data_IF_374751678310
#
_entry.id   IF_374751678310
#
_cell.length_a   1.000
_cell.length_b   1.000
_cell.length_c   1.000
_cell.angle_alpha   90.00
_cell.angle_beta   90.00
_cell.angle_gamma   90.00
#
_symmetry.space_group_name_H-M   'P 1'
#
loop_
_entity.id
_entity.type
_entity.pdbx_description
1 polymer ?
#
# COMPACT_ATOMS: atom_id res chain seq x y z
N UNK A 1 -7.82 -37.61 46.61
CA UNK A 1 -7.72 -36.36 47.12
C UNK A 1 -6.21 -35.46 47.61
N UNK A 2 -5.26 -36.04 46.82
CA UNK A 2 -4.45 -35.68 48.25
C UNK A 2 -3.39 -34.82 46.82
N UNK A 3 -3.47 -34.55 45.60
CA UNK A 3 -2.62 -34.19 44.72
C UNK A 3 -2.36 -32.36 44.58
N UNK A 4 -3.90 -32.17 45.02
CA UNK A 4 -4.47 -30.10 45.07
C UNK A 4 -3.86 -30.13 46.35
N UNK A 5 -3.35 -30.77 47.25
CA UNK A 5 -2.81 -30.00 48.46
C UNK A 5 -1.45 -30.02 48.34
N UNK A 6 -0.71 -30.57 47.55
CA UNK A 6 0.69 -30.58 47.58
C UNK A 6 1.23 -29.36 46.64
N UNK A 7 0.29 -29.08 45.59
CA UNK A 7 0.81 -27.55 45.06
C UNK A 7 0.48 -26.81 45.78
N UNK A 8 -0.69 -26.43 46.20
CA UNK A 8 -0.36 -25.10 47.63
C UNK A 8 0.20 -24.73 47.90
N UNK A 9 1.32 -26.32 48.75
CA UNK A 9 2.38 -26.37 49.68
C UNK A 9 3.30 -25.46 48.94
N UNK A 10 3.72 -25.92 47.41
CA UNK A 10 5.18 -25.51 46.92
C UNK A 10 5.17 -23.79 46.41
N UNK A 11 3.95 -22.99 46.32
CA UNK A 11 3.64 -21.49 46.15
C UNK A 11 4.05 -21.30 47.67
N UNK A 12 4.27 -21.43 48.58
CA UNK A 12 4.49 -20.52 49.82
C UNK A 12 5.74 -20.19 50.54
N UNK A 13 6.84 -20.79 49.85
CA UNK A 13 7.92 -20.11 49.75
C UNK A 13 9.42 -20.04 48.77
N UNK A 14 8.70 -19.41 47.40
CA UNK A 14 9.84 -18.51 46.26
C UNK A 14 10.07 -17.47 46.77
N UNK A 15 11.58 -17.86 47.51
CA UNK A 15 11.94 -16.24 47.70
C UNK A 15 12.17 -15.27 46.56
N UNK A 16 11.74 -13.94 46.79
CA UNK A 16 11.70 -12.83 45.97
C UNK A 16 12.83 -12.70 44.54
N UNK A 17 14.33 -13.28 45.48
CA UNK A 17 15.54 -13.47 45.17
C UNK A 17 15.21 -15.59 43.59
N UNK A 18 14.89 -15.98 44.33
CA UNK A 18 14.56 -17.56 42.95
C UNK A 18 13.47 -16.65 42.05
N UNK A 19 12.36 -15.75 42.53
CA UNK A 19 11.55 -15.20 41.13
C UNK A 19 12.28 -14.22 40.44
N UNK A 20 13.25 -13.28 41.20
CA UNK A 20 14.23 -12.43 39.93
C UNK A 20 15.41 -13.53 38.90
N UNK A 21 15.99 -14.66 39.61
CA UNK A 21 16.56 -15.54 39.20
C UNK A 21 15.55 -16.07 37.88
N UNK A 22 14.58 -16.73 38.32
CA UNK A 22 14.12 -17.07 36.87
C UNK A 22 13.54 -16.10 36.01
N UNK A 23 13.00 -14.94 36.26
CA UNK A 23 13.27 -13.77 35.50
C UNK A 23 14.06 -13.73 34.53
N UNK A 24 15.24 -13.45 35.35
CA UNK A 24 16.67 -13.28 34.19
C UNK A 24 16.96 -14.60 33.58
N UNK A 25 16.64 -15.61 34.08
CA UNK A 25 17.13 -17.02 33.36
C UNK A 25 15.72 -16.70 32.00
N UNK A 26 14.32 -16.38 31.66
CA UNK A 26 13.79 -16.57 30.98
C UNK A 26 14.28 -15.03 29.86
N UNK A 27 14.69 -14.00 30.70
CA UNK A 27 15.11 -12.91 29.87
C UNK A 27 16.47 -13.36 28.79
N UNK A 28 17.43 -14.27 29.64
CA UNK A 28 18.49 -14.26 28.83
C UNK A 28 18.18 -15.62 27.90
N UNK A 29 17.48 -16.55 27.87
CA UNK A 29 16.83 -17.70 27.13
C UNK A 29 15.85 -16.42 25.81
N UNK A 30 14.83 -15.45 26.19
CA UNK A 30 14.21 -14.88 24.97
C UNK A 30 15.53 -14.55 24.20
N UNK A 31 16.36 -13.94 25.08
CA UNK A 31 17.60 -13.01 24.00
C UNK A 31 18.17 -14.36 23.21
N UNK A 32 18.74 -14.97 24.18
CA UNK A 32 19.46 -15.99 22.88
C UNK A 32 18.42 -16.79 21.79
N UNK A 33 17.12 -16.88 22.25
CA UNK A 33 16.26 -17.11 20.77
C UNK A 33 16.39 -16.20 19.91
N UNK A 34 16.41 -14.69 20.37
CA UNK A 34 16.15 -13.77 19.63
C UNK A 34 17.78 -13.88 18.63
N UNK A 35 18.24 -14.12 19.58
CA UNK A 35 20.14 -13.76 18.70
C UNK A 35 20.15 -14.83 17.76
N UNK A 36 19.68 -16.31 17.71
CA UNK A 36 19.57 -17.40 16.98
C UNK A 36 18.66 -16.67 15.75
N UNK A 37 17.37 -16.79 16.19
CA UNK A 37 16.62 -16.31 14.72
C UNK A 37 17.18 -14.90 13.70
N UNK A 38 17.89 -14.22 14.69
CA UNK A 38 18.05 -13.10 13.84
C UNK A 38 19.97 -13.24 13.45
N UNK A 39 20.45 -14.36 13.69
CA UNK A 39 22.00 -14.90 13.22
C UNK A 39 21.45 -15.86 11.92
N UNK A 40 20.83 -17.00 11.98
CA UNK A 40 20.22 -17.80 11.29
C UNK A 40 19.46 -16.86 10.03
N UNK A 41 18.62 -16.02 10.59
CA UNK A 41 18.03 -14.61 9.61
C UNK A 41 19.11 -14.43 8.17
N UNK A 42 20.16 -13.65 9.22
CA UNK A 42 21.65 -13.13 8.51
C UNK A 42 22.06 -14.11 7.32
N UNK A 43 22.24 -14.85 7.89
CA UNK A 43 23.01 -16.43 6.64
C UNK A 43 22.11 -16.43 5.93
N UNK A 44 20.87 -16.33 5.69
CA UNK A 44 20.07 -16.21 4.34
C UNK A 44 19.90 -15.20 3.91
N UNK A 45 20.70 -14.13 3.77
CA UNK A 45 20.63 -12.59 3.35
C UNK A 45 22.08 -12.46 2.58
N UNK A 46 22.95 -13.38 2.63
CA UNK A 46 24.29 -12.70 1.87
C UNK A 46 24.33 -13.17 0.08
N UNK A 47 23.86 -12.19 -1.02
CA UNK A 47 24.27 -12.03 -2.42
C UNK A 47 25.64 -12.75 -2.72
N UNK A 48 25.14 -14.01 -3.31
CA UNK A 48 26.17 -14.80 -4.05
C UNK A 48 26.75 -13.34 -5.38
N UNK A 49 28.00 -12.73 -5.68
CA UNK A 49 28.41 -12.37 -6.49
C UNK A 49 28.23 -12.81 -7.80
N UNK A 50 28.70 -11.84 -8.78
CA UNK A 50 28.98 -11.67 -10.30
C UNK A 50 28.56 -13.32 -11.13
N UNK A 51 27.36 -12.25 -11.79
CA UNK A 51 27.15 -13.26 -13.67
C UNK A 51 26.74 -11.64 -14.30
N UNK A 52 27.57 -11.80 -15.74
CA UNK A 52 27.62 -10.10 -16.18
C UNK A 52 26.04 -10.22 -16.72
N UNK A 53 25.81 -9.09 -16.90
CA UNK A 53 24.63 -8.00 -18.00
C UNK A 53 24.51 -8.15 -19.52
N UNK A 54 23.44 -8.96 -20.16
CA UNK A 54 23.16 -8.81 -21.03
C UNK A 54 22.35 -7.41 -21.85
N UNK A 55 23.18 -6.36 -22.40
CA UNK A 55 22.93 -5.11 -23.04
C UNK A 55 21.19 -5.20 -23.47
N UNK A 56 20.68 -4.66 -22.48
CA UNK A 56 19.14 -4.45 -23.54
C UNK A 56 19.37 -3.16 -24.45
N UNK A 57 18.81 -3.44 -26.14
CA UNK A 57 18.83 -2.74 -26.82
C UNK A 57 17.78 -1.99 -26.68
N UNK A 58 17.47 -0.51 -27.18
CA UNK A 58 16.47 0.22 -27.41
C UNK A 58 15.19 -0.64 -28.28
N UNK A 59 13.99 -0.44 -27.64
CA UNK A 59 12.74 -0.73 -28.65
C UNK A 59 12.56 0.40 -29.28
N UNK A 60 12.03 -0.31 -30.92
CA UNK A 60 11.87 0.60 -32.19
C UNK A 60 10.73 1.25 -31.88
N UNK A 61 10.30 3.06 -32.65
CA UNK A 61 9.10 3.74 -32.18
C UNK A 61 7.94 2.72 -32.34
N UNK A 62 7.03 2.59 -31.71
CA UNK A 62 5.90 2.32 -31.75
C UNK A 62 4.19 2.99 -31.70
N UNK A 63 3.71 3.21 -32.87
CA UNK A 63 2.72 4.13 -33.17
C UNK A 63 1.73 4.50 -32.12
N UNK A 64 1.47 5.54 -31.82
CA UNK A 64 0.60 5.62 -30.92
C UNK A 64 -0.53 5.20 -31.14
N UNK A 65 -1.66 4.25 -31.18
CA UNK A 65 -2.75 3.98 -31.01
C UNK A 65 -3.61 4.15 -30.35
N UNK A 66 -4.84 5.22 -30.84
CA UNK A 66 -6.21 5.49 -30.00
C UNK A 66 -5.74 6.08 -28.77
N UNK A 67 -5.73 7.19 -28.37
CA UNK A 67 -6.17 7.98 -27.46
C UNK A 67 -8.24 7.43 -27.97
N UNK A 68 -8.85 7.10 -27.34
CA UNK A 68 -10.80 7.20 -26.95
C UNK A 68 -10.60 8.75 -26.55
N UNK A 69 -11.12 9.82 -26.39
CA UNK A 69 -11.15 10.77 -25.87
C UNK A 69 -11.68 10.97 -24.43
N UNK A 70 -10.51 11.51 -23.83
CA UNK A 70 -10.50 11.63 -22.22
C UNK A 70 -11.91 12.89 -22.75
N UNK A 71 -13.23 12.54 -22.18
CA UNK A 71 -14.22 14.01 -22.52
C UNK A 71 -13.57 14.67 -22.00
N UNK A 72 -13.63 15.60 -22.43
CA UNK A 72 -12.87 17.32 -22.46
C UNK A 72 -13.82 17.74 -20.94
N UNK A 73 -12.44 18.03 -19.99
CA UNK A 73 -12.53 18.88 -18.86
C UNK A 73 -13.37 20.16 -18.86
N UNK A 74 -14.81 19.66 -19.40
CA UNK A 74 -15.74 20.57 -19.20
C UNK A 74 -15.72 21.42 -18.02
N UNK A 75 -15.33 23.21 -17.72
CA UNK A 75 -15.69 23.68 -16.84
C UNK A 75 -16.56 22.78 -15.67
N UNK A 76 -15.76 22.96 -15.12
CA UNK A 76 -16.47 22.45 -13.57
C UNK A 76 -17.29 22.25 -13.20
N UNK A 77 -19.23 21.53 -13.70
CA UNK A 77 -20.13 21.75 -12.90
C UNK A 77 -19.74 21.98 -11.50
N UNK A 78 -20.63 22.73 -10.72
CA UNK A 78 -20.36 22.68 -9.18
C UNK A 78 -20.56 21.09 -8.49
N UNK A 79 -19.42 21.00 -8.27
CA UNK A 79 -18.88 19.63 -7.76
C UNK A 79 -20.39 19.42 -6.38
N UNK A 80 -21.33 17.85 -6.94
CA UNK A 80 -22.44 17.54 -6.56
C UNK A 80 -21.84 17.25 -5.04
N UNK A 81 -21.13 17.21 -4.95
CA UNK A 81 -20.81 16.02 -3.39
C UNK A 81 -19.75 16.92 -3.13
N UNK A 82 -19.05 16.70 -1.46
CA UNK A 82 -18.85 17.21 -0.44
C UNK A 82 -17.42 15.99 -0.31
N UNK A 83 -16.05 17.20 -0.22
CA UNK A 83 -14.43 16.26 -0.37
C UNK A 83 -14.79 15.71 0.91
N UNK A 84 -15.82 14.36 0.73
CA UNK A 84 -15.53 13.57 2.09
C UNK A 84 -15.47 12.38 1.58
N UNK A 85 -15.05 11.48 2.19
CA UNK A 85 -14.63 9.46 2.09
C UNK A 85 -15.53 9.34 2.82
N UNK A 86 -16.11 8.42 2.47
CA UNK A 86 -16.81 6.59 2.94
C UNK A 86 -15.96 5.85 3.11
N UNK A 87 -15.35 5.72 3.99
CA UNK A 87 -14.43 3.89 4.24
C UNK A 87 -15.88 3.00 5.10
N UNK A 88 -15.59 2.10 4.52
CA UNK A 88 -16.27 0.89 5.24
C UNK A 88 -15.30 -0.17 5.48
N UNK A 89 -15.66 -0.26 6.83
CA UNK A 89 -14.58 -1.10 7.59
C UNK A 89 -15.20 -2.39 7.90
N UNK A 90 -14.60 -3.45 8.25
CA UNK A 90 -14.97 -5.06 8.99
C UNK A 90 -15.12 -4.52 10.18
N UNK A 91 -14.44 -3.67 11.05
CA UNK A 91 -14.22 -3.93 12.30
C UNK A 91 -13.32 -2.65 12.61
N UNK A 92 -13.80 -1.76 13.45
CA UNK A 92 -13.40 -0.59 13.79
C UNK A 92 -11.70 -0.66 14.18
N UNK A 93 -11.00 -1.92 14.36
CA UNK A 93 -9.69 -2.28 15.24
C UNK A 93 -8.94 -3.12 13.81
N UNK A 94 -9.92 -3.23 12.34
CA UNK A 94 -9.07 -4.13 11.29
C UNK A 94 -7.63 -3.12 10.41
N UNK A 95 -6.67 -3.84 10.57
CA UNK A 95 -5.43 -3.22 10.43
C UNK A 95 -5.53 -2.56 8.69
N UNK A 96 -6.13 -3.07 7.97
CA UNK A 96 -6.21 -2.89 6.79
C UNK A 96 -7.19 -1.35 6.95
N UNK A 97 -8.26 -1.15 7.62
CA UNK A 97 -9.09 0.10 7.67
C UNK A 97 -8.23 1.39 8.96
N UNK A 98 -7.45 0.59 9.77
CA UNK A 98 -6.67 1.25 10.52
C UNK A 98 -5.46 2.21 9.25
N UNK A 99 -4.83 1.65 8.21
CA UNK A 99 -3.96 2.14 7.81
C UNK A 99 -4.52 2.70 6.18
N UNK A 100 -5.49 2.65 5.94
CA UNK A 100 -6.47 3.50 4.78
C UNK A 100 -6.45 4.75 6.12
N UNK A 101 -7.35 4.49 6.84
CA UNK A 101 -6.95 5.89 7.84
C UNK A 101 -6.28 6.74 8.09
N UNK A 102 -5.27 6.02 8.51
CA UNK A 102 -4.05 7.13 8.12
C UNK A 102 -3.26 7.09 7.51
N UNK A 103 -3.42 6.88 5.81
CA UNK A 103 -3.27 7.64 5.05
C UNK A 103 -4.01 8.63 4.43
N UNK A 104 -5.48 8.72 4.61
CA UNK A 104 -6.49 9.31 4.60
C UNK A 104 -6.14 10.89 5.57
N UNK A 105 -5.85 10.79 6.91
CA UNK A 105 -5.54 11.61 8.06
C UNK A 105 -3.88 11.95 7.73
N UNK A 106 -2.98 11.27 7.17
CA UNK A 106 -1.37 12.05 7.07
C UNK A 106 -1.99 12.86 5.17
N UNK A 107 -2.41 12.84 5.06
CA UNK A 107 -3.03 13.59 3.71
C UNK A 107 -4.34 14.29 4.21
N UNK A 108 -4.50 14.64 5.25
CA UNK A 108 -5.75 15.42 5.74
C UNK A 108 -6.95 15.74 4.64
N UNK A 109 -7.26 14.26 3.87
CA UNK A 109 -8.49 14.10 3.70
C UNK A 109 -9.66 13.91 5.02
N UNK A 110 -10.91 14.57 4.50
CA UNK A 110 -11.89 14.57 5.48
C UNK A 110 -12.40 12.90 5.19
N UNK A 111 -12.90 12.07 6.40
CA UNK A 111 -13.37 11.10 6.05
C UNK A 111 -14.53 10.52 7.07
N UNK A 112 -14.99 9.24 6.78
CA UNK A 112 -16.01 9.29 7.27
C UNK A 112 -15.87 7.61 7.71
N UNK A 113 -15.66 6.75 8.59
CA UNK A 113 -15.82 5.34 9.15
C UNK A 113 -17.10 4.58 9.36
N UNK A 114 -17.68 3.62 8.56
CA UNK A 114 -18.84 3.33 9.20
C UNK A 114 -18.41 1.10 9.01
N UNK A 115 -18.89 0.31 9.93
CA UNK A 115 -18.90 -0.72 9.62
C UNK A 115 -19.77 -1.45 8.33
N UNK A 116 -19.66 -1.97 7.43
CA UNK A 116 -20.26 -2.29 5.92
C UNK A 116 -21.43 -2.66 6.11
N UNK A 117 -21.71 -2.34 6.14
CA UNK A 117 -23.94 -2.60 6.46
C UNK A 117 -23.98 -3.88 5.78
N UNK A 118 -24.15 -5.05 6.54
CA UNK A 118 -24.53 -6.57 5.67
C UNK A 118 -25.80 -6.35 5.98
N UNK A 119 -27.31 -6.64 6.49
CA UNK A 119 -28.09 -6.59 6.63
C UNK A 119 -28.61 -5.12 7.25
N UNK A 120 -27.71 -4.60 7.69
CA UNK A 120 -28.12 -3.02 8.10
C UNK A 120 -28.53 -1.94 7.27
N UNK A 121 -29.13 -0.52 8.04
CA UNK A 121 -29.23 0.83 7.34
C UNK A 121 -28.36 1.51 6.46
N UNK A 122 -28.19 0.98 5.67
CA UNK A 122 -27.34 2.24 4.88
C UNK A 122 -26.63 3.63 5.11
N UNK A 123 -25.34 3.86 5.68
CA UNK A 123 -25.67 5.65 5.56
C UNK A 123 -25.91 6.46 5.26
N UNK A 124 -26.80 7.39 5.45
CA UNK A 124 -27.12 8.85 4.94
C UNK A 124 -26.02 9.64 3.61
N UNK A 125 -26.51 9.03 2.18
CA UNK A 125 -25.79 9.20 1.42
C UNK A 125 -25.74 10.70 0.65
N UNK A 126 -27.11 11.35 0.98
CA UNK A 126 -27.41 12.56 0.20
C UNK A 126 -27.99 13.63 1.61
N UNK A 127 -27.89 14.78 1.47
CA UNK A 127 -28.02 15.94 2.27
C UNK A 127 -28.72 17.02 1.52
N UNK A 128 -29.99 17.28 1.69
CA UNK A 128 -30.69 18.88 0.95
C UNK A 128 -30.29 18.11 -0.53
N UNK A 129 -30.25 17.32 -1.08
CA UNK A 129 -29.74 17.25 -3.12
C UNK A 129 -28.49 17.18 -3.30
N UNK A 130 -28.00 17.20 -2.39
CA UNK A 130 -25.96 17.00 -2.53
C UNK A 130 -25.54 15.58 -2.05
N UNK A 131 -24.33 15.49 -2.86
CA UNK A 131 -23.90 13.78 -2.27
C UNK A 131 -23.15 14.29 -1.20
N UNK A 132 -22.88 13.30 -0.49
CA UNK A 132 -22.47 13.55 1.10
C UNK A 132 -20.98 13.36 0.65
N UNK A 133 -20.34 12.46 -0.15
CA UNK A 133 -19.49 11.75 -0.05
C UNK A 133 -18.53 11.73 -1.44
N UNK A 134 -17.65 12.26 -1.98
CA UNK A 134 -16.89 12.18 -3.23
C UNK A 134 -16.02 10.95 -3.74
N UNK A 135 -16.05 10.10 -2.53
CA UNK A 135 -15.60 8.39 -2.96
C UNK A 135 -15.56 7.65 -1.84
N UNK A 136 -16.08 6.24 -2.47
CA UNK A 136 -16.07 4.96 -1.19
C UNK A 136 -15.13 4.47 -1.13
N UNK A 137 -14.91 3.71 -0.35
CA UNK A 137 -13.80 3.02 0.04
C UNK A 137 -14.00 1.69 0.93
N UNK A 138 -14.38 0.31 0.52
CA UNK A 138 -14.27 -0.41 1.15
C UNK A 138 -12.88 -1.66 1.24
N UNK A 139 -12.77 -1.85 2.61
CA UNK A 139 -12.02 -2.58 3.32
C UNK A 139 -11.89 -3.89 2.28
N UNK A 140 -13.01 -4.71 2.62
CA UNK A 140 -13.47 -5.84 1.67
C UNK A 140 -14.29 -5.49 0.32
N UNK A 141 -14.17 -5.59 -0.90
CA UNK A 141 -14.82 -5.51 -2.43
C UNK A 141 -16.13 -6.27 -1.79
N UNK A 142 -15.90 -8.03 -1.18
CA UNK A 142 -17.04 -8.70 -0.97
C UNK A 142 -17.83 -7.97 -0.08
N UNK A 143 -17.73 -7.11 0.76
CA UNK A 143 -18.65 -6.69 1.08
C UNK A 143 -19.83 -5.98 0.49
N UNK A 144 -19.02 -5.22 -0.22
CA UNK A 144 -20.10 -4.11 -1.31
C UNK A 144 -20.84 -5.57 -2.63
N UNK A 145 -20.17 -6.05 -2.88
CA UNK A 145 -20.71 -7.24 -3.82
C UNK A 145 -21.68 -8.16 -3.01
N UNK A 146 -21.67 -8.60 -2.53
CA UNK A 146 -22.75 -8.67 -1.39
C UNK A 146 -23.92 -8.06 -0.21
N UNK A 147 -24.29 -6.87 -0.52
CA UNK A 147 -24.58 -6.44 0.00
C UNK A 147 -26.45 -6.89 -0.67
N UNK A 148 -27.03 -6.47 0.31
CA UNK A 148 -28.74 -6.94 -0.09
C UNK A 148 -28.71 -6.37 -1.34
N UNK A 149 -29.80 -6.57 -1.83
CA UNK A 149 -30.35 -5.76 -3.38
C UNK A 149 -30.49 -4.40 -3.22
N UNK A 150 -31.12 -3.74 -2.27
CA UNK A 150 -31.98 -2.81 -2.09
C UNK A 150 -31.02 -1.73 -1.87
N UNK A 151 -30.03 -1.66 -0.67
CA UNK A 151 -28.52 -1.26 -0.14
C UNK A 151 -27.51 -1.13 -1.69
N UNK A 152 -27.75 -2.11 -2.37
CA UNK A 152 -26.73 -2.36 -3.62
C UNK A 152 -27.42 -1.71 -4.47
N UNK A 153 -28.74 -1.40 -4.74
CA UNK A 153 -29.29 -0.73 -6.03
C UNK A 153 -28.96 0.86 -5.38
N UNK A 154 -29.70 1.10 -4.07
CA UNK A 154 -29.58 2.76 -3.43
C UNK A 154 -27.97 3.17 -3.69
N UNK A 155 -26.57 2.10 -3.40
CA UNK A 155 -25.39 2.74 -3.53
C UNK A 155 -24.69 3.06 -4.85
N UNK A 156 -25.48 1.99 -5.99
CA UNK A 156 -24.92 2.47 -7.58
C UNK A 156 -25.84 3.42 -7.27
N UNK A 157 -26.90 3.55 -7.73
CA UNK A 157 -27.94 4.79 -7.86
C UNK A 157 -26.87 6.44 -7.53
N UNK A 158 -26.60 6.37 -6.58
CA UNK A 158 -25.65 7.06 -5.84
C UNK A 158 -24.78 7.57 -6.60
N UNK A 159 -23.56 6.50 -6.66
CA UNK A 159 -22.27 6.77 -7.16
C UNK A 159 -22.58 6.99 -8.77
N UNK A 160 -23.49 6.69 -9.54
CA UNK A 160 -24.27 7.34 -10.84
C UNK A 160 -24.62 8.43 -11.30
N UNK A 161 -25.44 8.75 -10.29
CA UNK A 161 -26.05 10.19 -10.10
C UNK A 161 -25.04 11.59 -9.89
N UNK A 162 -24.23 10.84 -8.73
CA UNK A 162 -23.24 11.81 -8.03
C UNK A 162 -22.12 11.73 -8.39
N UNK A 163 -21.41 10.75 -9.70
CA UNK A 163 -20.54 10.13 -10.03
C UNK A 163 -19.24 10.09 -9.28
N UNK A 164 -19.57 9.12 -8.27
CA UNK A 164 -18.68 9.15 -6.85
C UNK A 164 -17.99 7.76 -7.43
N UNK A 165 -16.92 7.53 -7.55
CA UNK A 165 -16.03 6.12 -7.62
C UNK A 165 -15.21 5.16 -6.23
N UNK A 166 -15.43 4.13 -6.78
CA UNK A 166 -15.23 3.22 -5.44
C UNK A 166 -13.67 2.60 -5.49
N UNK A 167 -13.21 2.89 -4.63
CA UNK A 167 -12.18 2.01 -3.81
C UNK A 167 -12.48 0.41 -3.54
N UNK A 168 -11.79 -0.59 -3.55
CA UNK A 168 -12.14 -2.01 -3.29
C UNK A 168 -10.51 -2.75 -2.99
N UNK A 169 -10.60 -3.15 -1.41
CA UNK A 169 -9.59 -4.12 -1.05
C UNK A 169 -10.11 -6.02 -1.48
N UNK A 170 -9.62 -6.76 -2.05
CA UNK A 170 -9.72 -8.10 -1.53
C UNK A 170 -8.59 -8.64 -1.31
N UNK A 171 -8.69 -8.95 -0.36
CA UNK A 171 -7.31 -9.53 0.39
C UNK A 171 -7.81 -11.60 0.56
N UNK A 172 -6.80 -12.34 -0.24
CA UNK A 172 -7.35 -13.75 0.44
C UNK A 172 -7.16 -14.03 1.46
N UNK A 173 -7.95 -15.03 1.55
CA UNK A 173 -7.64 -15.97 3.32
C UNK A 173 -7.92 -17.76 3.05
N UNK A 174 -7.46 -18.43 3.75
CA UNK A 174 -7.63 -19.49 3.57
C UNK A 174 -8.72 -20.22 3.28
N UNK A 175 -10.05 -19.81 3.55
CA UNK A 175 -10.97 -20.07 2.59
C UNK A 175 -11.47 -19.45 1.43
N UNK A 176 -10.76 -18.59 0.70
CA UNK A 176 -10.93 -17.99 -0.71
C UNK A 176 -10.22 -19.28 -1.38
N UNK A 177 -11.89 -19.71 -2.61
CA UNK A 177 -11.37 -19.69 -3.78
C UNK A 177 -10.27 -20.05 -4.58
N UNK A 178 -9.45 -20.86 -4.97
CA UNK A 178 -8.18 -20.49 -5.76
C UNK A 178 -8.49 -19.88 -7.48
N UNK A 179 -9.61 -19.75 -7.80
CA UNK A 179 -10.47 -19.03 -8.98
C UNK A 179 -11.67 -19.12 -8.53
N UNK A 180 -12.55 -17.84 -8.69
CA UNK A 180 -13.38 -17.18 -8.45
C UNK A 180 -13.94 -16.39 -9.42
N UNK A 181 -15.03 -15.95 -10.11
CA UNK A 181 -15.32 -14.79 -10.35
C UNK A 181 -16.02 -13.96 -9.66
N UNK A 182 -15.55 -12.65 -9.34
CA UNK A 182 -16.34 -11.33 -8.84
C UNK A 182 -17.95 -11.85 -9.33
N UNK A 183 -19.16 -11.55 -8.26
CA UNK A 183 -20.27 -11.75 -8.43
C UNK A 183 -21.22 -10.77 -9.03
N UNK A 184 -21.39 -10.62 -10.16
CA UNK A 184 -21.89 -9.26 -10.74
C UNK A 184 -21.05 -8.48 -12.13
N UNK A 185 -20.01 -9.42 -11.95
CA UNK A 185 -18.91 -8.20 -12.88
C UNK A 185 -18.23 -9.47 -14.01
N UNK A 186 -17.66 -9.09 -15.10
CA UNK A 186 -16.87 -10.08 -15.60
C UNK A 186 -15.42 -9.67 -15.36
N UNK A 187 -15.06 -10.10 -14.09
CA UNK A 187 -13.83 -10.17 -13.76
C UNK A 187 -13.80 -11.32 -12.59
N UNK A 188 -12.66 -11.98 -13.13
CA UNK A 188 -11.61 -13.53 -12.28
C UNK A 188 -10.98 -12.88 -11.23
N UNK A 189 -10.68 -13.67 -10.40
CA UNK A 189 -9.93 -13.86 -9.12
C UNK A 189 -9.23 -14.94 -9.17
N UNK A 190 -7.58 -14.82 -8.83
CA UNK A 190 -6.93 -15.92 -8.38
C UNK A 190 -5.82 -15.54 -7.41
N UNK A 191 -6.54 -16.46 -6.27
CA UNK A 191 -5.97 -16.20 -4.92
C UNK A 191 -5.08 -16.86 -4.26
N UNK A 192 -4.56 -16.74 -3.17
CA UNK A 192 -3.31 -17.28 -2.37
C UNK A 192 -2.04 -17.91 -3.40
N UNK A 193 -1.80 -16.71 -4.08
CA UNK A 193 -0.57 -16.64 -5.11
C UNK A 193 0.71 -16.07 -4.27
N UNK A 194 2.12 -16.90 -4.40
CA UNK A 194 3.07 -16.20 -4.00
C UNK A 194 3.68 -15.22 -5.46
N UNK A 195 3.91 -13.92 -5.52
CA UNK A 195 4.19 -12.84 -6.24
C UNK A 195 5.47 -12.48 -6.32
N UNK A 196 6.10 -11.82 -7.19
CA UNK A 196 7.48 -11.76 -7.58
C UNK A 196 7.59 -10.66 -8.15
N UNK A 197 8.67 -9.80 -8.62
CA UNK A 197 8.64 -8.24 -9.75
C UNK A 197 7.84 -7.97 -10.34
N UNK A 198 7.19 -6.74 -9.16
CA UNK A 198 5.87 -5.97 -9.42
C UNK A 198 6.20 -4.48 -10.49
N UNK A 199 5.73 -4.56 -11.22
CA UNK A 199 5.83 -3.18 -12.52
C UNK A 199 4.84 -2.82 -12.59
N UNK A 200 5.28 -1.39 -12.81
CA UNK A 200 4.05 -0.19 -13.08
C UNK A 200 3.73 -0.18 -14.34
N UNK A 201 1.99 -0.41 -15.08
CA UNK A 201 1.97 0.16 -16.14
C UNK A 201 1.64 1.51 -16.87
N UNK A 202 2.68 1.97 -17.26
CA UNK A 202 3.26 3.32 -17.89
C UNK A 202 1.86 3.87 -18.78
N UNK A 203 0.78 3.15 -19.38
CA UNK A 203 -0.41 3.75 -19.68
C UNK A 203 -1.14 3.89 -18.96
N UNK A 204 -1.08 3.22 -17.46
CA UNK A 204 -2.43 3.77 -16.42
C UNK A 204 -2.99 4.96 -16.26
N UNK A 205 -3.70 5.60 -16.73
CA UNK A 205 -4.21 7.39 -17.00
C UNK A 205 -4.61 7.15 -15.02
N UNK A 206 -4.41 6.61 -14.21
CA UNK A 206 -4.63 6.69 -12.78
C UNK A 206 -3.18 7.27 -12.09
N UNK A 207 -2.02 7.13 -12.77
CA UNK A 207 -0.83 7.81 -11.94
C UNK A 207 -0.64 9.48 -12.08
N UNK A 208 0.08 9.74 -10.91
CA UNK A 208 -0.04 11.03 -10.89
C UNK A 208 1.04 11.60 -9.53
N UNK A 209 1.08 10.85 -8.50
CA UNK A 209 2.26 11.08 -7.57
C UNK A 209 3.33 9.68 -7.83
N UNK A 210 2.68 8.38 -8.44
CA UNK A 210 3.21 7.59 -8.35
C UNK A 210 3.84 7.74 -10.09
N UNK A 211 5.09 7.23 -10.22
CA UNK A 211 5.98 7.59 -11.83
C UNK A 211 6.10 5.65 -12.01
N UNK A 212 5.79 5.57 -13.11
CA UNK A 212 6.28 4.33 -13.66
C UNK A 212 7.68 4.05 -13.68
N UNK A 213 8.37 3.78 -12.92
CA UNK A 213 9.73 2.88 -12.58
C UNK A 213 10.35 1.67 -13.51
N UNK A 214 11.42 1.18 -13.18
CA UNK A 214 11.70 -0.28 -13.30
C UNK A 214 11.32 -0.85 -12.53
N UNK A 215 11.41 -2.09 -13.04
CA UNK A 215 10.45 -3.63 -12.01
C UNK A 215 11.05 -3.59 -10.86
N UNK A 216 10.24 -3.68 -10.06
CA UNK A 216 10.74 -3.42 -8.22
C UNK A 216 10.90 -4.74 -7.89
N UNK A 217 12.31 -4.87 -8.39
CA UNK A 217 12.45 -6.88 -8.50
C UNK A 217 12.27 -7.42 -7.07
N UNK A 218 12.33 -8.67 -6.99
CA UNK A 218 12.05 -9.17 -5.70
C UNK A 218 11.09 -9.48 -5.54
N UNK A 219 10.72 -10.49 -4.43
CA UNK A 219 9.45 -11.30 -3.48
C UNK A 219 8.43 -9.85 -2.71
N UNK A 220 7.61 -10.08 -3.34
CA UNK A 220 6.53 -9.62 -2.63
C UNK A 220 5.74 -9.70 -1.47
N UNK A 221 5.37 -9.21 -0.19
CA UNK A 221 5.08 -9.74 0.91
C UNK A 221 4.43 -11.08 0.96
N UNK A 222 4.26 -11.74 1.43
CA UNK A 222 3.44 -12.78 1.42
C UNK A 222 2.88 -13.43 0.67
N UNK A 223 2.00 -14.51 1.10
CA UNK A 223 1.12 -15.49 -0.34
C UNK A 223 0.18 -15.31 -0.04
N UNK A 224 -0.62 -14.18 0.41
CA UNK A 224 -2.37 -14.44 0.27
C UNK A 224 -2.41 -13.13 -1.33
N UNK A 225 -1.94 -13.30 -1.84
CA UNK A 225 -2.30 -12.35 -3.30
C UNK A 225 -3.23 -12.77 -4.00
N UNK A 226 -4.16 -11.60 -4.47
CA UNK A 226 -4.93 -12.06 -5.61
C UNK A 226 -4.66 -11.50 -6.50
N UNK A 227 -4.53 -11.66 -8.10
CA UNK A 227 -4.79 -11.13 -9.16
C UNK A 227 -5.95 -11.41 -9.93
N UNK A 228 -6.08 -10.15 -10.56
CA UNK A 228 -7.10 -10.08 -11.54
C UNK A 228 -6.75 -10.41 -13.17
N UNK A 229 -8.20 -11.38 -13.73
CA UNK A 229 -8.04 -11.38 -15.01
C UNK A 229 -9.63 -10.93 -15.47
N UNK A 230 -9.78 -10.19 -16.79
CA UNK A 230 -10.66 -10.04 -17.43
C UNK A 230 -10.64 -9.69 -18.70
N UNK A 231 -11.87 -10.45 -19.43
CA UNK A 231 -12.12 -10.08 -21.33
C UNK A 231 -12.47 -9.43 -21.51
N UNK A 232 -13.01 -8.11 -20.59
CA UNK A 232 -14.03 -7.26 -20.58
C UNK A 232 -12.85 -6.20 -20.57
N UNK A 233 -12.93 -5.20 -21.56
CA UNK A 233 -12.16 -3.29 -21.72
C UNK A 233 -12.76 -2.48 -20.76
N UNK A 234 -13.22 -2.77 -20.01
CA UNK A 234 -13.35 -2.06 -18.76
C UNK A 234 -12.44 -1.90 -17.62
N UNK A 235 -11.79 -2.98 -17.21
CA UNK A 235 -10.50 -3.62 -16.64
C UNK A 235 -8.93 -3.20 -17.43
N UNK A 236 -8.55 -2.34 -16.97
CA UNK A 236 -7.27 -1.76 -17.58
C UNK A 236 -6.12 -2.10 -16.17
N UNK A 237 -4.92 -2.71 -16.12
CA UNK A 237 -3.89 -2.97 -15.01
C UNK A 237 -3.10 -1.85 -15.03
N UNK A 238 -2.99 -1.56 -13.71
CA UNK A 238 -2.28 -0.27 -12.97
C UNK A 238 -1.27 -0.99 -12.50
N UNK A 239 -0.90 -2.08 -11.75
CA UNK A 239 0.22 -3.21 -11.24
C UNK A 239 0.34 -4.09 -11.73
N UNK A 240 1.30 -5.02 -12.13
CA UNK A 240 1.54 -5.96 -13.08
C UNK A 240 2.55 -6.85 -11.83
N UNK A 241 2.43 -7.94 -11.56
CA UNK A 241 3.39 -9.03 -11.34
C UNK A 241 3.70 -10.31 -11.77
N UNK A 242 4.92 -11.06 -11.77
CA UNK A 242 5.10 -11.95 -11.79
C UNK A 242 4.31 -12.87 -10.81
N UNK A 243 4.46 -14.35 -11.03
CA UNK A 243 4.19 -16.06 -9.95
C UNK A 243 5.82 -16.05 -9.74
N UNK A 244 5.50 -16.21 -8.39
CA UNK A 244 7.05 -16.75 -8.09
C UNK A 244 7.37 -18.45 -8.56
N UNK A 245 6.14 -19.26 -8.37
CA UNK A 245 6.63 -20.55 -9.29
C UNK A 245 6.24 -19.78 -10.91
N UNK A 246 7.02 -20.98 -11.62
CA UNK A 246 6.41 -21.78 -13.21
C UNK A 246 5.54 -21.96 -13.39
N UNK A 247 4.25 -22.08 -12.59
CA UNK A 247 3.35 -22.87 -12.82
C UNK A 247 1.96 -21.86 -13.49
N UNK A 248 1.95 -22.22 -14.90
CA UNK A 248 1.25 -21.61 -15.33
C UNK A 248 -0.16 -21.70 -14.72
N UNK A 249 -0.89 -20.60 -14.13
CA UNK A 249 -2.23 -21.31 -14.30
C UNK A 249 -3.27 -21.69 -14.99
N UNK A 250 -3.81 -22.63 -14.56
CA UNK A 250 -4.31 -23.37 -15.76
C UNK A 250 -5.19 -22.72 -16.35
N UNK A 251 -5.46 -22.59 -17.47
CA UNK A 251 -6.35 -21.25 -18.24
C UNK A 251 -5.76 -20.49 -18.82
N UNK A 252 -4.39 -19.85 -18.83
CA UNK A 252 -3.78 -19.26 -19.25
C UNK A 252 -3.20 -19.52 -20.44
N UNK A 253 -4.39 -19.03 -21.71
CA UNK A 253 -3.61 -19.55 -23.27
C UNK A 253 -2.19 -19.45 -23.45
N UNK A 254 -1.92 -20.82 -23.83
CA UNK A 254 -0.17 -21.18 -24.65
C UNK A 254 0.36 -20.63 -25.23
N UNK A 255 0.03 -18.99 -25.52
CA UNK A 255 0.81 -18.29 -25.81
C UNK A 255 2.20 -17.55 -25.51
N UNK A 256 1.76 -18.06 -23.92
CA UNK A 256 2.90 -17.81 -22.82
C UNK A 256 4.35 -18.15 -22.96
N UNK A 257 4.82 -18.50 -23.83
CA UNK A 257 6.07 -19.35 -24.37
C UNK A 257 7.34 -18.58 -24.22
N UNK A 258 7.16 -17.22 -23.48
CA UNK A 258 8.43 -16.07 -23.91
C UNK A 258 8.85 -15.14 -22.72
N UNK A 259 7.55 -15.13 -22.15
CA UNK A 259 7.45 -13.66 -20.68
C UNK A 259 6.73 -14.56 -20.02
N UNK A 260 7.43 -14.83 -18.73
CA UNK A 260 6.65 -15.34 -17.05
C UNK A 260 5.29 -14.08 -17.49
N UNK A 261 4.02 -15.05 -17.56
CA UNK A 261 3.09 -14.40 -18.00
C UNK A 261 2.90 -13.13 -16.42
N UNK A 262 2.60 -11.74 -16.90
CA UNK A 262 2.66 -10.84 -15.99
C UNK A 262 1.05 -10.54 -15.23
N UNK A 263 0.70 -10.30 -14.46
CA UNK A 263 -0.60 -10.84 -13.71
C UNK A 263 -1.18 -9.19 -13.08
N UNK A 264 -2.23 -8.84 -13.25
CA UNK A 264 -2.67 -7.42 -12.55
C UNK A 264 -2.88 -7.40 -11.29
N UNK A 265 -2.23 -6.70 -10.25
CA UNK A 265 -2.45 -7.03 -9.02
C UNK A 265 -2.94 -5.77 -8.71
N UNK A 266 -3.53 -4.66 -8.94
CA UNK A 266 -3.96 -3.77 -9.11
C UNK A 266 -4.92 -3.41 -10.62
N UNK A 267 -6.25 -3.38 -10.57
CA UNK A 267 -6.90 -2.90 -11.67
C UNK A 267 -8.05 -2.06 -11.35
N UNK A 268 -7.68 -0.52 -12.30
CA UNK A 268 -8.85 -0.05 -12.99
C UNK A 268 -10.34 -0.40 -13.21
N UNK A 269 -11.22 -0.29 -12.71
CA UNK A 269 -12.53 -0.19 -13.71
C UNK A 269 -12.74 1.20 -13.83
N UNK A 270 -12.75 1.39 -15.05
CA UNK A 270 -13.36 2.62 -15.90
C UNK A 270 -15.42 2.73 -15.91
N UNK A 271 -15.78 2.02 -15.85
CA UNK A 271 -17.80 1.96 -15.24
C UNK A 271 -18.06 1.48 -16.37
N UNK A 272 -17.46 0.78 -17.72
CA UNK A 272 -18.32 0.47 -18.98
C UNK A 272 -19.23 -0.12 -18.53
N UNK A 273 -19.08 -1.05 -17.87
CA UNK A 273 -20.00 -2.08 -17.68
C UNK A 273 -21.07 -1.32 -16.67
N UNK A 274 -20.75 -0.82 -15.65
CA UNK A 274 -22.36 -0.09 -14.50
C UNK A 274 -22.26 0.92 -14.47
N UNK A 275 -21.64 2.08 -15.70
CA UNK A 275 -20.97 3.15 -15.40
C UNK A 275 -20.35 3.61 -13.93
N UNK A 276 -19.95 2.83 -13.03
CA UNK A 276 -19.41 3.27 -11.75
C UNK A 276 -17.88 2.53 -11.97
N UNK A 277 -17.01 3.82 -11.69
CA UNK A 277 -15.62 3.63 -11.61
C UNK A 277 -14.81 3.29 -10.49
N UNK A 278 -14.14 2.49 -10.49
CA UNK A 278 -13.49 1.51 -9.16
C UNK A 278 -11.88 1.14 -9.76
N UNK A 279 -11.28 1.40 -8.46
CA UNK A 279 -9.65 0.91 -8.27
C UNK A 279 -9.65 -0.55 -7.38
N UNK A 280 -9.47 -1.64 -7.71
CA UNK A 280 -9.31 -2.99 -6.88
C UNK A 280 -7.76 -3.29 -6.73
N UNK A 281 -7.93 -3.39 -5.21
CA UNK A 281 -6.34 -4.17 -4.90
C UNK A 281 -6.76 -5.36 -4.71
N UNK A 282 -5.71 -6.58 -4.90
CA UNK A 282 -5.63 -7.59 -5.20
C UNK A 282 -4.49 -7.92 -3.56
N UNK A 283 -4.71 -7.16 -2.51
CA UNK A 283 -3.68 -7.14 -1.10
C UNK A 283 -4.45 -6.03 -0.52
N UNK A 284 -3.90 -6.63 0.88
CA UNK A 284 -3.70 -4.97 1.76
C UNK A 284 -2.68 -3.89 1.18
N UNK A 285 -2.32 -2.85 2.49
CA UNK A 285 -1.18 -1.69 2.33
C UNK A 285 0.15 -2.29 2.61
N UNK A 286 0.09 -3.22 2.79
CA UNK A 286 1.47 -3.74 3.46
C UNK A 286 2.75 -3.76 2.24
N UNK A 287 2.65 -3.48 1.13
CA UNK A 287 2.97 -3.43 -0.07
C UNK A 287 3.05 -1.57 -0.70
N UNK A 288 4.46 -1.43 -0.25
CA UNK A 288 4.92 0.09 -0.31
C UNK A 288 4.17 0.66 -1.48
N UNK A 289 4.57 0.31 -2.85
CA UNK A 289 3.68 0.74 -4.12
C UNK A 289 1.90 0.91 -3.79
N UNK A 290 1.71 -0.18 -3.54
CA UNK A 290 0.39 -0.09 -2.99
C UNK A 290 -0.24 1.11 -2.27
N UNK A 291 -0.01 1.65 -1.16
CA UNK A 291 0.36 3.17 -0.66
C UNK A 291 0.43 3.95 -1.75
N UNK A 292 0.90 3.84 -2.36
CA UNK A 292 1.50 4.95 -3.77
C UNK A 292 0.31 5.35 -4.67
N UNK A 293 -0.11 3.54 -4.91
CA UNK A 293 -1.31 3.92 -6.18
C UNK A 293 -2.71 3.64 -5.33
N UNK A 294 -2.74 3.91 -4.22
CA UNK A 294 -3.99 4.33 -3.63
C UNK A 294 -3.89 5.84 -3.37
N UNK A 295 -2.55 6.63 -2.96
CA UNK A 295 -3.06 7.72 -3.02
C UNK A 295 -3.52 8.48 -4.43
N UNK A 296 -2.97 7.59 -5.98
CA UNK A 296 -3.31 8.47 -6.91
C UNK A 296 -5.04 7.85 -7.10
N UNK A 297 -5.25 6.37 -6.71
CA UNK A 297 -6.46 6.32 -6.65
C UNK A 297 -7.65 7.16 -6.65
N UNK A 298 -7.43 7.75 -5.18
CA UNK A 298 -8.32 8.64 -4.19
C UNK A 298 -8.22 9.80 -5.43
N UNK A 299 -7.21 10.73 -5.96
CA UNK A 299 -6.99 11.73 -6.77
C UNK A 299 -7.71 11.54 -7.98
N UNK A 300 -7.57 10.36 -8.62
CA UNK A 300 -8.23 9.95 -9.61
C UNK A 300 -9.42 10.36 -9.75
N UNK A 301 -10.07 9.09 -8.75
CA UNK A 301 -11.46 9.09 -8.77
C UNK A 301 -12.53 10.11 -7.87
N UNK A 302 -11.80 11.13 -7.41
CA UNK A 302 -12.33 12.38 -7.03
C UNK A 302 -12.02 13.37 -8.09
N UNK A 303 -11.59 13.54 -9.32
CA UNK A 303 -11.35 13.97 -10.20
C UNK A 303 -10.43 15.41 -9.70
N UNK A 304 -9.31 14.82 -9.29
CA UNK A 304 -8.14 15.75 -8.12
C UNK A 304 -8.60 16.91 -7.25
N UNK A 305 -9.78 16.14 -6.52
CA UNK A 305 -10.55 17.33 -5.56
C UNK A 305 -9.64 16.93 -4.34
N UNK A 306 -9.33 15.74 -4.25
CA UNK A 306 -8.49 14.95 -3.12
C UNK A 306 -7.70 14.63 -3.37
N UNK A 307 -6.46 15.80 -3.18
CA UNK A 307 -4.76 15.15 -4.14
C UNK A 307 -3.84 15.52 -3.46
N UNK A 308 -2.98 15.16 -3.59
CA UNK A 308 -1.77 15.61 -2.86
C UNK A 308 -0.81 16.97 -3.62
N UNK A 309 -0.17 17.66 -3.43
CA UNK A 309 0.97 18.57 -4.36
C UNK A 309 2.20 17.16 -4.55
N UNK A 310 2.38 17.83 -5.60
CA UNK A 310 3.98 17.05 -6.04
C UNK A 310 4.88 17.69 -5.57
N UNK A 311 4.74 19.24 -4.74
CA UNK A 311 6.14 19.20 -3.70
C UNK A 311 6.63 18.64 -3.19
N UNK A 312 7.62 18.37 -2.56
CA UNK A 312 8.66 17.87 -1.44
C UNK A 312 9.61 17.77 -0.98
N UNK A 313 9.75 18.38 0.04
CA UNK A 313 10.12 19.14 1.36
C UNK A 313 11.32 17.93 1.52
N UNK A 314 12.66 18.42 1.52
CA UNK A 314 13.70 17.58 2.20
C UNK A 314 14.15 18.43 3.38
N UNK A 315 14.59 17.59 4.46
CA UNK A 315 15.48 17.97 5.31
C UNK A 315 16.20 17.57 5.92
N UNK A 316 17.56 17.77 5.73
CA UNK A 316 18.38 16.95 6.77
C UNK A 316 19.27 17.42 7.66
N UNK A 317 18.74 16.97 9.18
CA UNK A 317 19.49 17.24 9.99
C UNK A 317 20.96 17.07 10.55
N UNK A 318 21.95 17.69 11.08
CA UNK A 318 22.95 17.42 11.36
C UNK A 318 23.38 17.52 13.26
N UNK A 319 22.79 16.39 13.79
CA UNK A 319 23.35 17.23 15.59
C UNK A 319 24.48 17.07 16.29
N UNK A 320 24.72 17.33 17.25
CA UNK A 320 25.65 16.96 17.88
C UNK A 320 27.17 17.89 17.53
N UNK A 321 27.29 18.45 16.66
CA UNK A 321 28.24 19.79 16.52
C UNK A 321 28.60 20.18 17.57
N UNK A 322 29.86 20.03 17.53
CA UNK A 322 31.19 20.02 18.68
C UNK A 322 30.50 18.86 20.33
N UNK A 323 29.84 18.40 19.77
CA UNK A 323 29.56 17.13 20.84
C UNK A 323 30.35 15.99 20.54
N UNK A 324 31.14 16.05 20.37
CA UNK A 324 32.24 14.57 20.28
C UNK A 324 33.17 14.74 20.65
N UNK A 325 33.77 13.16 21.01
CA UNK A 325 35.17 12.71 21.43
C UNK A 325 36.55 13.44 20.56
N UNK A 326 37.34 13.84 20.99
CA UNK A 326 38.21 13.58 19.97
C UNK A 326 38.62 12.92 19.05
N UNK A 327 39.09 12.82 17.90
CA UNK A 327 38.87 12.24 16.79
C UNK A 327 37.24 11.49 15.83
N UNK A 328 36.71 12.00 16.63
CA UNK A 328 35.62 11.80 16.09
C UNK A 328 34.29 13.33 15.95
N UNK A 329 35.36 14.01 16.14
CA UNK A 329 34.41 15.68 16.10
C UNK A 329 34.72 16.18 14.68
N UNK A 330 34.17 16.80 13.72
CA UNK A 330 34.16 17.24 12.62
C UNK A 330 35.08 18.32 12.41
N UNK A 331 35.96 17.97 11.61
CA UNK A 331 37.06 18.57 11.30
C UNK A 331 36.58 19.92 10.13
N UNK A 332 37.80 20.79 9.74
CA UNK A 332 37.78 21.61 8.90
C UNK A 332 37.07 20.91 7.33
N UNK A 333 37.79 20.52 7.22
CA UNK A 333 37.64 19.03 6.03
C UNK A 333 36.76 18.83 5.97
N UNK A 334 35.72 18.75 6.82
CA UNK A 334 34.73 17.77 7.09
C UNK A 334 33.27 18.91 6.36
N UNK A 335 33.32 20.02 7.15
CA UNK A 335 32.47 21.28 7.13
C UNK A 335 32.82 21.82 5.60
N UNK A 336 34.03 21.86 4.98
CA UNK A 336 33.89 21.99 3.63
C UNK A 336 33.63 20.85 2.85
N UNK A 337 33.73 19.60 3.07
CA UNK A 337 33.14 19.03 2.22
C UNK A 337 31.45 18.70 2.25
N UNK A 338 30.99 19.20 3.55
CA UNK A 338 29.23 18.88 3.64
C UNK A 338 28.97 20.72 2.84
N UNK A 339 29.37 21.55 2.86
CA UNK A 339 29.26 22.79 1.84
C UNK A 339 29.25 22.74 0.29
N UNK A 340 30.70 22.03 0.32
CA UNK A 340 30.57 21.62 -1.37
C UNK A 340 29.40 20.27 -1.50
N UNK A 341 29.02 19.64 -0.51
CA UNK A 341 27.82 18.84 -0.75
C UNK A 341 26.40 19.01 -0.70
N UNK A 342 26.64 20.09 -0.07
CA UNK A 342 25.58 21.08 -0.04
C UNK A 342 25.00 22.29 -1.36
N UNK A 343 26.06 22.11 -1.72
CA UNK A 343 25.83 23.47 -3.13
C UNK A 343 25.44 22.11 -4.11
N UNK A 344 25.83 20.77 -4.36
CA UNK A 344 26.12 19.84 -5.16
C UNK A 344 24.28 19.95 -5.32
N UNK A 345 23.91 18.87 -3.98
CA UNK A 345 22.47 19.16 -3.71
C UNK A 345 21.30 20.15 -4.06
N UNK A 346 22.06 21.14 -4.23
CA UNK A 346 21.31 22.56 -4.29
C UNK A 346 21.16 22.78 -5.98
N UNK A 347 21.96 21.69 -6.68
CA UNK A 347 21.57 21.79 -8.39
C UNK A 347 20.31 20.54 -8.75
N UNK A 348 19.46 19.96 -7.52
CA UNK A 348 18.44 18.98 -8.06
C UNK A 348 17.39 19.58 -6.88
N UNK A 349 17.77 20.48 -5.65
CA UNK A 349 16.86 20.61 -4.52
C UNK A 349 16.85 21.85 -4.34
N UNK A 350 16.33 22.91 -5.29
CA UNK A 350 15.74 24.03 -4.90
C UNK A 350 15.87 24.66 -3.07
N UNK A 351 16.95 25.53 -2.76
CA UNK A 351 16.96 26.04 -1.71
C UNK A 351 17.37 25.17 -0.56
N UNK A 352 18.25 24.27 -0.94
CA UNK A 352 18.39 22.75 0.25
C UNK A 352 19.45 23.37 0.92
N UNK A 353 19.38 23.31 2.54
CA UNK A 353 19.99 23.75 3.66
C UNK A 353 20.70 22.46 4.13
N UNK A 354 21.60 21.90 4.92
CA UNK A 354 22.24 21.15 6.26
C UNK A 354 21.27 22.29 7.15
N UNK A 355 20.28 20.97 8.13
CA UNK A 355 20.45 21.87 9.82
C UNK A 355 21.11 21.29 10.75
N UNK A 356 21.64 22.21 10.92
CA UNK A 356 23.04 22.28 12.33
C UNK A 356 22.31 22.45 13.34
N UNK A 357 22.33 21.37 14.29
CA UNK A 357 22.11 21.08 15.74
C UNK A 357 23.68 21.48 16.00
N UNK A 358 23.61 22.52 16.99
CA UNK A 358 25.20 22.62 18.25
C UNK A 358 24.51 22.62 19.49
N UNK A 359 25.60 22.18 20.33
CA UNK A 359 26.00 22.86 22.16
C UNK A 359 27.10 23.82 22.00
N UNK A 360 26.63 24.86 22.51
CA UNK A 360 27.54 25.87 22.58
C UNK A 360 28.42 25.52 23.57
N UNK A 361 27.97 24.43 24.97
CA UNK A 361 28.87 24.21 26.24
C UNK A 361 29.92 23.76 25.40
N UNK A 362 30.14 22.99 24.47
CA UNK A 362 31.13 22.51 23.76
C UNK A 362 32.25 22.88 22.64
N UNK A 363 31.20 24.32 22.27
CA UNK A 363 32.40 25.04 21.72
C UNK A 363 33.50 25.76 21.79
N UNK A 364 33.55 26.41 23.16
CA UNK A 364 34.85 26.89 23.97
C UNK A 364 35.68 25.64 24.96
N UNK A 365 35.37 24.39 24.76
CA UNK A 365 36.37 23.12 24.95
C UNK A 365 37.17 22.39 23.82
#
# INVERSE_FOLDING_TARGET
MPALARLRRLCRHVSPQAVLFLLFAFCLFSVFVSAYYLYGWKRGLEPSADAPEPDCGDPPPVAPSRLLPLKPIQAATPSRTDPLVLVFVESLYSQLGQEVVAILESSRFKYRTEIAPGKGDMPTLTDKGRGRFALIIYENILKYVNLDAWNRELLDKYCVAYGVGIIGFFKANENSLLSAQLKGFPLFLHSNLGLKDCSINPKSPLLYVTRPSEVEKGVLPGEDWTVFQSNHSTYEPVLLAKTRSSESIPHLGADAGLHAALHATVVQDLGLHDGIQRVLFGNNLNFWLHKLVFVDAVAFLTGKRLSLPLDRYILVDIDDIFVGKEGTRMKVEDVKALFDTQNELRTHIPNFTFNLGYSGKFFHT
#
